data_IF_854775808394
#
_entry.id   IF_854775808394
#
_cell.length_a   1.000
_cell.length_b   1.000
_cell.length_c   1.000
_cell.angle_alpha   90.00
_cell.angle_beta   90.00
_cell.angle_gamma   90.00
#
_symmetry.space_group_name_H-M   'P 1'
#
loop_
_entity.id
_entity.type
_entity.pdbx_description
1 polymer ?
#
# COMPACT_ATOMS: atom_id res chain seq x y z
N UNK A 1 6.61 -20.67 -6.70
CA UNK A 1 7.06 -22.24 -6.39
C UNK A 1 8.66 -22.31 -6.34
N UNK A 2 8.78 -23.55 -5.50
CA UNK A 2 10.44 -23.62 -4.91
C UNK A 2 10.84 -24.86 -5.95
N UNK A 3 11.93 -24.72 -6.51
CA UNK A 3 12.40 -25.86 -7.31
C UNK A 3 11.34 -26.59 -8.74
N UNK A 4 10.34 -25.47 -9.15
CA UNK A 4 9.53 -25.28 -9.83
C UNK A 4 7.93 -26.46 -8.64
N UNK A 5 8.08 -26.81 -7.96
CA UNK A 5 6.69 -27.15 -6.63
C UNK A 5 6.56 -26.14 -6.11
N UNK A 6 5.04 -26.10 -6.58
CA UNK A 6 3.96 -24.88 -5.59
C UNK A 6 4.54 -24.98 -4.10
N UNK A 7 4.92 -23.52 -3.56
CA UNK A 7 5.13 -23.60 -2.25
C UNK A 7 4.05 -22.33 -1.74
N UNK A 8 3.52 -22.80 -0.73
CA UNK A 8 2.40 -21.90 0.31
C UNK A 8 3.23 -21.00 1.07
N UNK A 9 2.09 -19.91 0.82
CA UNK A 9 2.37 -18.97 1.40
C UNK A 9 2.59 -18.57 3.04
N UNK A 10 2.98 -17.74 3.59
CA UNK A 10 2.60 -17.60 5.00
C UNK A 10 3.49 -18.57 5.80
N UNK A 11 4.50 -19.41 5.62
CA UNK A 11 5.03 -19.90 6.16
C UNK A 11 6.67 -19.87 6.04
N UNK A 12 7.77 -20.28 7.23
CA UNK A 12 8.85 -20.22 7.05
C UNK A 12 9.55 -21.76 6.20
N UNK A 13 10.59 -21.43 5.29
CA UNK A 13 11.30 -22.52 4.36
C UNK A 13 12.28 -22.40 4.96
N UNK A 14 13.38 -23.91 4.76
CA UNK A 14 14.56 -24.33 4.80
C UNK A 14 14.84 -23.99 3.13
N UNK A 15 16.11 -23.51 2.79
CA UNK A 15 16.64 -23.18 1.44
C UNK A 15 17.73 -23.78 1.46
N UNK A 16 18.02 -24.27 0.55
CA UNK A 16 19.55 -25.35 0.47
C UNK A 16 20.25 -24.15 -0.95
N UNK A 17 21.84 -24.28 -0.86
CA UNK A 17 22.37 -24.16 -1.57
C UNK A 17 21.73 -24.51 -3.15
N UNK A 18 21.71 -23.85 -4.09
CA UNK A 18 21.29 -24.19 -5.65
C UNK A 18 19.42 -24.49 -5.69
N UNK A 19 18.82 -24.42 -4.17
CA UNK A 19 17.42 -23.93 -4.32
C UNK A 19 17.39 -22.73 -5.17
N UNK A 20 15.73 -22.52 -6.13
CA UNK A 20 15.48 -21.68 -6.99
C UNK A 20 14.30 -21.24 -6.26
N UNK A 21 13.47 -19.99 -5.83
CA UNK A 21 12.75 -19.87 -5.41
C UNK A 21 12.36 -18.73 -6.28
N UNK A 22 10.98 -18.71 -7.23
CA UNK A 22 10.08 -18.57 -8.34
C UNK A 22 9.22 -17.62 -8.06
N UNK A 23 9.18 -16.39 -8.36
CA UNK A 23 8.18 -15.45 -7.99
C UNK A 23 7.10 -15.27 -9.10
N UNK A 24 6.24 -16.03 -9.52
CA UNK A 24 5.22 -16.10 -10.44
C UNK A 24 3.75 -14.54 -10.80
N UNK A 25 3.29 -14.74 -11.54
CA UNK A 25 1.94 -13.30 -11.59
C UNK A 25 1.30 -13.68 -10.81
N UNK A 26 0.44 -12.69 -9.58
CA UNK A 26 -0.34 -13.15 -8.89
C UNK A 26 -1.39 -13.10 -9.02
N UNK A 27 -1.86 -14.46 -8.58
CA UNK A 27 -3.40 -14.80 -8.47
C UNK A 27 -4.36 -13.57 -7.63
N UNK A 28 -3.93 -13.06 -6.28
CA UNK A 28 -4.52 -12.17 -5.90
C UNK A 28 -3.35 -11.72 -5.15
N UNK A 29 -3.80 -10.26 -5.02
CA UNK A 29 -2.85 -9.48 -4.28
C UNK A 29 -2.07 -9.02 -5.25
N UNK A 30 -1.53 -7.75 -5.05
CA UNK A 30 -0.38 -7.17 -5.64
C UNK A 30 1.35 -6.85 -5.18
N UNK A 31 0.96 -7.38 -3.69
CA UNK A 31 2.70 -7.42 -3.29
C UNK A 31 2.43 -8.58 -2.55
N UNK A 32 4.03 -9.53 -2.91
CA UNK A 32 4.88 -10.29 -2.26
C UNK A 32 5.83 -10.30 -1.46
N UNK A 33 5.97 -10.41 0.22
CA UNK A 33 7.42 -10.34 1.16
C UNK A 33 7.82 -11.33 1.08
N UNK A 34 9.36 -11.18 1.11
CA UNK A 34 10.05 -12.10 1.51
C UNK A 34 11.15 -11.78 2.53
N UNK A 35 11.13 -12.23 3.70
CA UNK A 35 11.62 -12.20 4.57
C UNK A 35 13.11 -13.45 5.15
N UNK A 36 14.16 -12.73 5.37
CA UNK A 36 15.20 -13.74 5.73
C UNK A 36 15.57 -13.37 7.37
N UNK A 37 16.21 -14.28 7.75
CA UNK A 37 16.66 -14.40 9.40
C UNK A 37 17.45 -13.07 9.38
N UNK A 38 17.45 -12.34 10.18
CA UNK A 38 18.58 -10.95 10.91
C UNK A 38 17.97 -10.08 9.71
N UNK A 39 17.11 -9.97 8.57
CA UNK A 39 16.91 -8.95 7.47
C UNK A 39 17.88 -9.25 6.37
N UNK A 40 17.69 -8.57 4.80
CA UNK A 40 17.98 -8.07 4.48
C UNK A 40 19.38 -7.01 4.46
N UNK A 41 20.25 -7.35 3.78
CA UNK A 41 21.45 -6.40 4.50
C UNK A 41 22.01 -5.40 2.78
N UNK A 42 21.33 -3.73 3.19
CA UNK A 42 21.29 -3.29 2.26
C UNK A 42 22.05 -1.67 2.93
N UNK A 43 22.17 -0.47 1.76
CA UNK A 43 22.33 0.60 2.60
C UNK A 43 21.30 1.56 3.17
N UNK A 44 21.82 1.35 4.69
CA UNK A 44 21.17 2.47 5.71
C UNK A 44 21.13 3.99 5.23
N UNK A 45 20.01 4.52 4.92
CA UNK A 45 20.15 5.67 4.53
C UNK A 45 18.53 6.33 5.18
N UNK A 46 18.91 7.28 6.60
CA UNK A 46 18.10 8.00 7.23
C UNK A 46 17.35 7.23 8.23
N UNK A 47 18.41 5.77 8.82
CA UNK A 47 17.76 4.55 9.38
C UNK A 47 16.80 3.77 8.57
N UNK A 48 16.58 3.68 7.56
CA UNK A 48 15.87 2.44 6.13
C UNK A 48 16.99 2.16 5.34
N UNK A 49 16.65 0.68 5.19
CA UNK A 49 17.26 0.24 3.86
C UNK A 49 16.59 0.02 2.96
N UNK A 50 15.14 0.81 2.66
CA UNK A 50 14.07 0.63 1.98
C UNK A 50 14.48 1.63 1.03
N UNK A 51 14.18 0.93 -0.45
CA UNK A 51 14.33 1.83 -1.14
C UNK A 51 13.29 2.37 -2.01
N UNK A 52 13.60 3.75 -2.19
CA UNK A 52 12.76 4.91 -2.74
C UNK A 52 13.42 5.47 -4.05
N UNK A 53 12.83 4.86 -5.35
CA UNK A 53 12.99 5.18 -6.32
C UNK A 53 12.69 6.41 -6.88
N UNK A 54 11.79 7.38 -6.32
CA UNK A 54 11.61 8.56 -6.41
C UNK A 54 13.11 9.67 -6.17
N UNK A 55 13.10 9.34 -4.75
CA UNK A 55 14.05 10.22 -4.49
C UNK A 55 15.63 9.67 -4.35
N UNK A 56 15.83 8.65 -5.58
CA UNK A 56 16.74 7.73 -5.36
C UNK A 56 17.57 7.88 -4.13
N UNK A 57 16.95 6.99 -2.86
CA UNK A 57 17.66 6.98 -1.66
C UNK A 57 17.58 5.41 -1.29
N UNK A 58 18.20 4.63 -0.58
CA UNK A 58 18.36 2.98 -0.22
C UNK A 58 18.45 2.30 -0.98
N UNK A 59 18.10 1.52 -0.70
CA UNK A 59 17.92 -0.07 -1.47
C UNK A 59 19.51 -1.18 -1.30
N UNK A 60 19.70 -1.61 -2.31
CA UNK A 60 20.77 -2.92 -2.26
C UNK A 60 21.96 -1.78 -2.63
N UNK A 61 21.64 -0.89 -3.59
CA UNK A 61 23.25 0.35 -4.01
C UNK A 61 22.77 1.63 -3.46
N UNK A 62 22.16 2.26 -1.95
CA UNK A 62 22.25 2.82 -1.86
C UNK A 62 21.55 4.39 -2.79
N UNK A 63 21.20 3.81 -3.84
CA UNK A 63 21.10 4.43 -5.35
C UNK A 63 19.35 4.81 -5.63
N UNK A 64 18.35 4.25 -4.77
CA UNK A 64 16.98 4.16 -4.85
C UNK A 64 16.38 3.06 -6.30
N UNK A 65 17.56 2.48 -6.96
CA UNK A 65 17.25 1.52 -7.96
C UNK A 65 16.41 0.42 -7.46
N UNK A 66 15.55 -0.19 -8.25
CA UNK A 66 15.40 -1.45 -8.26
C UNK A 66 16.35 -2.98 -8.17
N UNK A 67 15.95 -3.79 -7.87
CA UNK A 67 16.47 -5.12 -7.93
C UNK A 67 16.29 -5.40 -9.34
N UNK A 68 17.74 -5.49 -9.66
CA UNK A 68 17.60 -6.31 -11.20
C UNK A 68 18.56 -7.52 -11.36
N UNK A 69 18.65 -8.36 -12.39
CA UNK A 69 19.02 -9.45 -12.43
C UNK A 69 20.54 -9.64 -12.56
N UNK A 70 21.23 -10.70 -11.60
CA UNK A 70 22.20 -10.35 -11.26
C UNK A 70 23.03 -10.18 -9.97
N UNK A 71 21.98 -9.33 -9.46
CA UNK A 71 21.49 -8.74 -7.96
C UNK A 71 22.01 -9.84 -7.22
N UNK A 72 22.67 -9.42 -5.71
CA UNK A 72 23.01 -10.10 -4.87
C UNK A 72 22.44 -9.89 -3.65
N UNK A 73 21.31 -10.52 -2.99
CA UNK A 73 21.05 -10.21 -1.54
C UNK A 73 21.65 -11.13 -0.40
N UNK A 74 22.03 -10.38 0.66
CA UNK A 74 22.91 -10.81 1.84
C UNK A 74 22.02 -10.73 3.06
N UNK A 75 21.66 -12.03 3.63
CA UNK A 75 21.07 -12.13 4.97
C UNK A 75 22.00 -11.55 6.44
N UNK A 76 22.06 -10.61 7.53
CA UNK A 76 22.45 -10.72 8.16
C UNK A 76 22.70 -12.33 8.99
N UNK A 77 23.27 -12.50 9.63
CA UNK A 77 23.19 -13.91 10.28
C UNK A 77 22.42 -14.17 11.20
N UNK A 78 21.55 -15.22 11.41
CA UNK A 78 20.60 -15.59 12.04
C UNK A 78 19.75 -16.74 11.81
N UNK A 79 18.83 -17.40 12.67
CA UNK A 79 17.74 -18.61 12.50
C UNK A 79 16.75 -17.82 12.77
N UNK A 80 15.97 -18.69 12.08
CA UNK A 80 14.38 -19.19 12.30
C UNK A 80 13.58 -20.45 12.05
N UNK A 81 12.94 -20.36 13.57
CA UNK A 81 12.11 -21.46 13.25
C UNK A 81 11.16 -21.76 12.28
N UNK A 82 11.42 -23.36 12.12
CA UNK A 82 10.15 -23.15 10.93
C UNK A 82 8.63 -22.83 11.49
N UNK A 83 8.13 -21.91 10.81
CA UNK A 83 6.43 -21.19 11.81
C UNK A 83 5.56 -21.39 9.95
N UNK A 84 4.15 -21.66 10.45
CA UNK A 84 3.30 -21.37 9.63
C UNK A 84 2.75 -20.54 10.08
N UNK A 85 1.92 -19.69 9.36
CA UNK A 85 0.81 -18.50 9.85
C UNK A 85 -0.88 -19.25 9.85
N UNK A 86 -1.36 -19.45 11.37
CA UNK A 86 -2.49 -20.13 11.20
C UNK A 86 -3.43 -19.56 10.51
N UNK A 87 -4.53 -20.16 9.96
CA UNK A 87 -5.38 -20.34 8.58
C UNK A 87 -6.02 -18.80 9.17
N UNK A 88 -6.72 -18.98 10.47
CA UNK A 88 -7.61 -17.25 10.77
C UNK A 88 -6.88 -15.84 10.66
N UNK A 89 -5.41 -15.87 10.49
CA UNK A 89 -4.56 -14.54 10.52
C UNK A 89 -4.08 -14.95 9.23
N UNK A 90 -4.76 -15.48 8.04
CA UNK A 90 -4.48 -15.19 6.58
C UNK A 90 -5.10 -14.43 6.05
N UNK A 91 -4.29 -13.48 5.34
CA UNK A 91 -5.57 -12.67 4.31
C UNK A 91 -5.63 -13.27 3.37
N UNK A 92 -7.13 -12.72 3.32
CA UNK A 92 -8.22 -13.17 2.11
C UNK A 92 -7.87 -11.75 1.23
N UNK A 93 -7.53 -12.02 0.16
CA UNK A 93 -7.98 -10.74 -1.04
C UNK A 93 -9.38 -10.68 -1.73
N UNK A 94 -10.22 -10.19 -1.73
CA UNK A 94 -11.38 -10.03 -2.39
C UNK A 94 -11.28 -9.09 -3.54
N UNK A 95 -11.67 -8.77 -4.92
CA UNK A 95 -11.86 -7.92 -5.36
C UNK A 95 -12.70 -6.82 -5.34
N UNK A 96 -13.30 -6.85 -4.15
CA UNK A 96 -14.60 -5.79 -3.83
C UNK A 96 -13.94 -5.98 -2.11
N UNK A 97 -13.41 -4.53 -1.46
CA UNK A 97 -13.32 -4.44 -0.66
C UNK A 97 -14.11 -3.29 0.08
N UNK A 98 -13.92 -3.50 1.59
CA UNK A 98 -14.90 -1.82 2.16
C UNK A 98 -13.56 -1.71 3.24
N UNK A 99 -13.53 -0.28 2.86
CA UNK A 99 -11.99 0.44 3.43
C UNK A 99 -12.56 1.12 4.50
N UNK A 100 -12.12 1.24 5.85
CA UNK A 100 -12.52 1.73 6.89
C UNK A 100 -11.84 2.99 6.87
N UNK A 101 -12.28 4.55 6.99
CA UNK A 101 -11.70 5.36 7.45
C UNK A 101 -11.97 6.04 8.52
N UNK A 102 -10.77 6.90 8.66
CA UNK A 102 -11.40 8.23 9.80
C UNK A 102 -11.76 9.37 9.16
N UNK A 103 -12.87 9.62 9.65
CA UNK A 103 -13.09 11.25 8.56
C UNK A 103 -12.79 12.37 8.75
N UNK A 104 -12.05 13.12 7.87
CA UNK A 104 -11.25 14.33 7.98
C UNK A 104 -11.50 16.11 8.04
N UNK A 105 -10.92 16.58 8.78
CA UNK A 105 -11.78 17.82 8.89
C UNK A 105 -12.55 18.70 7.84
N UNK A 106 -11.73 18.47 6.95
CA UNK A 106 -12.27 19.25 5.35
C UNK A 106 -13.66 18.51 4.95
N UNK A 107 -14.25 17.58 4.98
CA UNK A 107 -15.05 16.86 4.59
C UNK A 107 -16.38 17.70 4.59
N UNK A 108 -16.85 18.40 5.74
CA UNK A 108 -17.96 19.61 5.32
C UNK A 108 -17.56 20.62 4.40
N UNK A 109 -16.68 20.50 4.02
CA UNK A 109 -16.45 21.45 2.97
C UNK A 109 -16.76 21.13 1.04
N UNK A 110 -16.89 19.71 1.27
CA UNK A 110 -17.12 19.24 0.23
C UNK A 110 -19.25 19.18 -0.12
N UNK A 111 -19.80 19.69 -1.45
CA UNK A 111 -20.80 19.25 -1.93
C UNK A 111 -21.68 17.93 -0.71
N UNK A 112 -23.03 18.74 -0.01
CA UNK A 112 -23.67 17.05 0.44
C UNK A 112 -23.75 16.02 -0.66
N UNK A 113 -24.38 16.45 -2.03
CA UNK A 113 -24.01 15.01 -2.80
C UNK A 113 -22.28 14.40 -2.84
N UNK A 114 -21.36 15.47 -3.02
CA UNK A 114 -20.27 14.48 -2.94
C UNK A 114 -20.01 13.83 -1.41
N UNK A 115 -20.17 14.15 -0.45
CA UNK A 115 -20.41 13.20 0.70
C UNK A 115 -21.29 12.20 0.97
N UNK A 116 -22.46 12.47 0.18
CA UNK A 116 -23.18 11.13 0.16
C UNK A 116 -22.34 10.18 -1.01
N UNK A 117 -22.33 10.42 -1.99
CA UNK A 117 -21.17 9.32 -2.99
C UNK A 117 -19.82 9.14 -2.93
N UNK A 118 -19.21 10.11 -1.40
CA UNK A 118 -17.66 9.41 -1.32
C UNK A 118 -17.99 8.42 -0.37
N UNK A 119 -19.41 7.55 0.23
CA UNK A 119 -19.56 6.57 1.01
C UNK A 119 -20.29 5.75 0.47
N UNK A 120 -20.97 6.02 -0.29
CA UNK A 120 -22.25 5.31 -0.76
C UNK A 120 -22.07 4.62 -2.17
N UNK A 121 -21.11 5.02 -3.13
CA UNK A 121 -20.43 4.69 -4.39
C UNK A 121 -19.44 3.65 -4.36
N UNK A 122 -19.37 2.84 -5.17
CA UNK A 122 -17.75 1.98 -5.18
C UNK A 122 -17.34 2.79 -6.29
N UNK A 123 -16.19 2.46 -5.70
CA UNK A 123 -14.91 3.11 -6.67
C UNK A 123 -14.27 2.10 -7.06
N UNK A 124 -13.61 2.63 -7.94
CA UNK A 124 -12.74 1.83 -8.63
C UNK A 124 -11.01 1.79 -8.85
N UNK A 125 -10.28 0.87 -8.99
CA UNK A 125 -9.13 0.77 -8.91
C UNK A 125 -8.51 1.35 -10.58
N UNK A 126 -8.05 2.69 -10.30
CA UNK A 126 -6.96 3.34 -11.94
C UNK A 126 -5.33 2.48 -11.63
N UNK A 127 -5.89 2.35 -13.22
CA UNK A 127 -4.44 1.53 -13.66
C UNK A 127 -3.40 2.65 -13.34
N UNK A 128 -3.38 3.75 -12.57
CA UNK A 128 -2.06 4.61 -12.44
C UNK A 128 -2.06 4.40 -11.08
N UNK A 129 -2.06 3.23 -10.43
CA UNK A 129 -1.81 3.44 -8.79
C UNK A 129 -0.24 2.83 -9.27
N UNK A 130 0.31 3.33 -7.51
CA UNK A 130 1.96 3.21 -7.71
C UNK A 130 1.82 2.86 -5.81
N UNK A 131 2.89 3.31 -5.63
CA UNK A 131 3.95 3.50 -4.41
C UNK A 131 3.73 4.28 -3.61
N UNK A 132 3.20 5.43 -4.42
CA UNK A 132 2.80 6.42 -3.69
C UNK A 132 1.46 6.96 -3.42
N UNK A 133 0.38 6.55 -4.45
CA UNK A 133 -0.60 6.27 -4.58
C UNK A 133 -2.03 5.62 -4.96
N UNK A 134 -2.85 5.61 -4.55
CA UNK A 134 -3.83 4.94 -5.20
C UNK A 134 -5.00 6.04 -5.61
N UNK A 135 -5.05 6.24 -7.16
CA UNK A 135 -6.01 6.88 -7.45
C UNK A 135 -7.34 5.59 -7.38
N UNK A 136 -8.58 6.40 -7.08
CA UNK A 136 -10.12 6.18 -7.12
C UNK A 136 -10.72 6.74 -8.55
N UNK A 137 -11.52 5.84 -9.09
CA UNK A 137 -12.41 6.27 -10.11
C UNK A 137 -13.70 5.90 -9.80
N UNK A 138 -14.81 7.35 -9.78
CA UNK A 138 -16.00 7.46 -9.44
C UNK A 138 -16.89 8.42 -9.76
N UNK A 139 -17.79 8.84 -8.76
CA UNK A 139 -18.50 10.22 -8.99
C UNK A 139 -17.44 11.38 -8.67
N UNK A 140 -17.92 12.32 -9.18
CA UNK A 140 -16.43 13.58 -8.75
C UNK A 140 -17.20 13.85 -7.60
N UNK A 141 -15.98 14.50 -6.64
CA UNK A 141 -16.39 15.14 -5.23
C UNK A 141 -15.96 16.66 -5.73
N UNK A 142 -17.04 17.67 -5.36
CA UNK A 142 -16.91 18.81 -5.56
C UNK A 142 -16.33 19.45 -4.79
N UNK A 143 -15.28 19.81 -4.11
CA UNK A 143 -15.13 21.09 -2.64
C UNK A 143 -15.38 21.99 -2.74
N UNK A 144 -15.77 22.88 -2.16
CA UNK A 144 -16.27 24.34 -2.11
C UNK A 144 -15.52 25.32 -1.58
N UNK A 145 -14.64 24.78 -0.51
CA UNK A 145 -13.89 25.55 0.79
C UNK A 145 -12.90 26.39 -0.15
N UNK A 146 -11.88 26.83 0.51
CA UNK A 146 -10.85 28.04 0.00
C UNK A 146 -10.06 26.95 -0.22
N UNK A 147 -8.54 27.62 -1.12
CA UNK A 147 -7.16 26.57 -1.23
C UNK A 147 -6.77 26.68 0.41
N UNK A 148 -5.78 25.45 0.54
CA UNK A 148 -5.60 25.17 1.23
C UNK A 148 -3.93 25.37 1.13
N UNK A 149 -3.44 26.08 2.43
CA UNK A 149 -2.09 25.65 2.76
C UNK A 149 -1.68 24.35 2.86
N UNK A 150 -0.53 24.34 2.35
CA UNK A 150 0.42 22.65 2.59
C UNK A 150 0.25 22.41 3.77
N UNK A 151 -0.16 21.24 4.14
CA UNK A 151 -0.22 20.68 5.96
C UNK A 151 0.19 19.23 5.77
N UNK A 152 0.73 18.82 7.02
CA UNK A 152 1.43 17.30 7.17
C UNK A 152 0.19 16.22 6.39
N UNK A 153 1.11 15.33 5.62
CA UNK A 153 -0.26 14.29 4.89
C UNK A 153 0.39 12.50 5.61
N UNK A 154 -0.77 12.32 6.44
CA UNK A 154 -0.34 11.24 7.11
C UNK A 154 -0.84 10.08 6.19
N UNK A 155 0.16 8.57 6.73
CA UNK A 155 -0.38 7.46 6.04
C UNK A 155 -1.83 7.09 5.75
N UNK A 156 -2.14 7.01 4.26
CA UNK A 156 -3.27 6.37 4.49
C UNK A 156 -4.67 7.60 4.27
N UNK A 157 -4.39 9.01 4.06
CA UNK A 157 -4.68 9.81 3.90
C UNK A 157 -5.84 9.60 2.05
N UNK A 158 -6.53 10.16 1.78
CA UNK A 158 -7.56 10.62 1.04
C UNK A 158 -7.75 12.10 0.66
N UNK A 159 -6.77 11.98 -0.59
CA UNK A 159 -6.68 13.40 -1.01
C UNK A 159 -7.84 13.61 -1.84
N UNK A 160 -8.29 14.47 -2.43
CA UNK A 160 -9.17 15.28 -3.82
C UNK A 160 -8.82 16.27 -4.24
N UNK A 161 -8.26 15.87 -5.58
CA UNK A 161 -7.51 16.51 -6.47
C UNK A 161 -8.29 17.98 -6.83
N UNK A 162 -8.25 18.46 -7.51
CA UNK A 162 -9.26 19.72 -8.81
C UNK A 162 -10.33 18.75 -9.61
N UNK A 163 -9.89 17.71 -9.67
CA UNK A 163 -10.60 16.79 -10.93
C UNK A 163 -11.66 15.90 -9.85
N UNK A 164 -11.88 15.90 -8.84
CA UNK A 164 -12.73 15.30 -8.02
C UNK A 164 -12.46 13.63 -7.51
N UNK A 165 -11.52 12.84 -8.24
CA UNK A 165 -10.83 11.79 -8.23
C UNK A 165 -10.25 11.69 -6.79
N UNK A 166 -10.73 10.95 -5.78
CA UNK A 166 -9.70 10.96 -4.51
C UNK A 166 -8.68 9.75 -5.24
N UNK A 167 -7.31 10.06 -4.39
CA UNK A 167 -6.14 9.55 -4.34
C UNK A 167 -6.03 9.14 -2.73
N UNK A 168 -5.74 7.99 -2.81
CA UNK A 168 -5.03 7.62 -1.08
C UNK A 168 -3.97 7.07 -0.97
N UNK A 169 -3.04 7.96 -0.02
CA UNK A 169 -1.93 8.30 -0.28
C UNK A 169 -0.91 6.89 0.68
N UNK A 170 -0.23 6.46 0.16
CA UNK A 170 0.48 5.36 0.47
C UNK A 170 2.02 5.34 1.23
N UNK A 171 2.93 4.49 1.21
CA UNK A 171 4.17 4.37 2.05
C UNK A 171 5.16 5.93 1.71
N UNK A 172 5.36 5.67 -0.18
CA UNK A 172 6.21 7.00 -0.97
C UNK A 172 5.52 8.02 -0.71
N UNK A 173 4.25 8.14 -0.14
CA UNK A 173 3.88 9.57 -0.61
C UNK A 173 4.61 10.73 -0.55
N UNK A 174 4.15 12.07 -0.83
CA UNK A 174 4.47 13.12 -0.06
C UNK A 174 4.28 13.54 1.31
N UNK A 175 5.15 13.91 1.97
CA UNK A 175 4.81 14.24 3.26
C UNK A 175 4.00 16.02 3.46
N UNK A 176 4.01 16.15 2.45
CA UNK A 176 3.01 17.67 3.02
C UNK A 176 2.11 17.95 1.26
N UNK A 177 1.55 18.47 1.39
CA UNK A 177 0.25 18.82 0.29
C UNK A 177 -1.06 19.49 0.60
N UNK A 178 -1.43 20.57 -0.42
CA UNK A 178 -2.55 21.01 -0.73
C UNK A 178 -4.21 20.85 -0.37
N UNK A 179 -4.04 19.61 -1.30
CA UNK A 179 -5.16 19.49 -1.44
C UNK A 179 -6.06 18.91 -0.39
N UNK A 180 -7.54 19.10 -0.47
CA UNK A 180 -8.56 18.60 0.44
C UNK A 180 -8.67 17.30 0.84
N UNK A 181 -9.29 16.85 1.74
CA UNK A 181 -8.71 15.60 2.52
C UNK A 181 -10.20 15.18 2.56
N UNK A 182 -10.67 14.13 2.63
CA UNK A 182 -12.06 13.43 3.30
C UNK A 182 -11.83 12.95 4.40
N UNK A 183 -10.72 12.03 4.13
CA UNK A 183 -10.15 11.58 5.78
C UNK A 183 -9.18 10.87 5.53
N UNK A 184 -8.68 9.73 6.36
CA UNK A 184 -7.44 9.02 6.35
C UNK A 184 -8.03 7.38 6.17
N UNK A 185 -7.78 6.48 5.62
CA UNK A 185 -7.95 4.75 6.04
C UNK A 185 -6.83 4.52 7.08
N UNK A 186 -7.77 3.73 8.02
CA UNK A 186 -7.40 3.32 9.24
C UNK A 186 -5.95 2.10 8.32
N UNK A 187 -5.05 1.60 9.21
CA UNK A 187 -3.93 1.02 8.77
C UNK A 187 -3.95 -0.23 8.32
N UNK A 188 -5.08 -0.79 8.51
CA UNK A 188 -5.78 -2.02 7.94
C UNK A 188 -6.25 -2.07 6.76
N UNK A 189 -6.91 -1.43 6.43
CA UNK A 189 -7.59 -0.56 5.29
C UNK A 189 -6.76 -0.22 4.03
N UNK A 190 -5.49 0.19 4.64
CA UNK A 190 -4.12 0.99 4.12
C UNK A 190 -3.51 -0.10 3.66
N UNK A 191 -3.54 -1.25 3.90
CA UNK A 191 -3.00 -2.59 3.62
C UNK A 191 -3.67 -3.14 3.02
N UNK A 192 -5.14 -3.83 3.07
CA UNK A 192 -5.94 -4.06 2.28
C UNK A 192 -5.96 -3.86 0.46
N UNK A 193 -6.12 -2.09 0.34
CA UNK A 193 -6.15 -1.38 -0.74
C UNK A 193 -4.89 -1.53 -1.50
N UNK A 194 -3.67 -1.74 -0.68
CA UNK A 194 -2.14 -1.59 -1.38
C UNK A 194 -2.32 -3.21 -1.89
N UNK A 195 -3.04 -4.14 -1.98
CA UNK A 195 -3.14 -5.58 -2.02
C UNK A 195 -4.10 -5.58 -3.75
N UNK A 196 -5.04 -4.67 -4.14
CA UNK A 196 -6.11 -4.39 -5.06
C UNK A 196 -4.85 -4.20 -6.37
N UNK A 197 -5.74 -4.77 -7.40
CA UNK A 197 -5.26 -4.59 -9.07
C UNK A 197 -5.89 -3.73 -9.30
N UNK A 198 -6.06 -2.96 -10.59
CA UNK A 198 -6.45 -2.36 -11.29
C UNK A 198 -8.29 -2.70 -11.90
N UNK A 199 -8.54 -2.12 -11.89
CA UNK A 199 -10.14 -2.52 -11.95
C UNK A 199 -11.35 -3.01 -10.90
N UNK A 200 -10.53 -3.16 -10.14
CA UNK A 200 -10.87 -3.85 -8.52
C UNK A 200 -11.75 -2.63 -7.57
N UNK A 201 -12.75 -2.67 -7.26
CA UNK A 201 -13.52 -2.36 -6.50
C UNK A 201 -13.66 -2.20 -4.97
N UNK A 202 -13.69 -0.53 -4.33
CA UNK A 202 -13.84 -0.11 -3.35
C UNK A 202 -14.82 0.30 -2.91
N UNK A 203 -15.61 0.14 -1.02
CA UNK A 203 -16.15 1.08 -1.01
C UNK A 203 -15.88 1.94 0.45
N UNK A 204 -15.50 2.90 0.89
CA UNK A 204 -15.37 3.89 1.94
C UNK A 204 -16.59 3.67 2.97
N UNK A 205 -15.97 3.04 4.17
CA UNK A 205 -17.00 2.96 5.60
C UNK A 205 -16.68 3.76 6.36
N UNK A 206 -17.17 4.73 7.27
CA UNK A 206 -16.78 5.86 8.10
C UNK A 206 -16.70 5.38 9.57
N UNK A 207 -15.58 4.83 10.25
CA UNK A 207 -15.51 4.84 11.35
C UNK A 207 -14.65 5.60 12.27
N UNK A 208 -14.59 5.62 13.72
CA UNK A 208 -14.03 5.89 14.79
C UNK A 208 -12.70 5.76 15.10
N UNK A 209 -11.65 6.62 15.87
CA UNK A 209 -9.95 5.64 16.12
C UNK A 209 -10.39 4.83 17.12
N UNK A 210 -11.47 4.24 18.09
CA UNK A 210 -11.70 3.09 18.49
C UNK A 210 -12.35 2.10 18.17
N UNK A 211 -12.62 2.14 16.89
CA UNK A 211 -12.98 0.61 15.75
C UNK A 211 -12.58 -0.34 14.89
#
# INVERSE_FOLDING_TARGET
>A
PLNGAPLDKYQTVELKEGDELTFLSPVCGQRAYLEAPGGFLATNELGSVSTNSREQLGGLHGSGVALGAGDTLNSAAGTASLRVMPAAKKWTFEARAVLDMVIGAQLGQFTGRSTFDAFNSDWEIDARADRMGIRLQGPILDYLGAPLISEGIPYGAIQVPPDGQPIVLLNDRQTIGGYPRIGALTPIAAARIAQLAPGDRVRLRPTTQEG
#
